data_IF_373082748458
#
_entry.id   IF_373082748458
#
_cell.length_a   1.000
_cell.length_b   1.000
_cell.length_c   1.000
_cell.angle_alpha   90.00
_cell.angle_beta   90.00
_cell.angle_gamma   90.00
#
_symmetry.space_group_name_H-M   'P 1'
#
loop_
_entity.id
_entity.type
_entity.pdbx_description
1 polymer ?
#
# COMPACT_ATOMS: atom_id res chain seq x y z
N UNK A 1 -1.04 0.46 16.18
CA UNK A 1 -0.03 0.13 15.15
C UNK A 1 0.95 1.72 15.57
N UNK A 2 2.21 1.15 15.53
CA UNK A 2 3.33 2.48 15.14
C UNK A 2 3.45 2.77 14.17
N UNK A 3 3.94 4.43 13.94
CA UNK A 3 4.38 4.91 12.74
C UNK A 3 5.55 3.30 11.46
N UNK A 4 6.23 3.15 12.56
CA UNK A 4 7.34 2.47 11.87
C UNK A 4 6.50 0.71 11.01
N UNK A 5 5.31 0.67 12.04
CA UNK A 5 4.46 -0.79 11.44
C UNK A 5 3.71 -0.56 10.17
N UNK A 6 3.44 0.36 10.36
CA UNK A 6 2.61 1.42 8.78
C UNK A 6 2.94 1.59 7.90
N UNK A 7 4.48 1.78 7.62
CA UNK A 7 5.21 2.20 6.95
C UNK A 7 6.35 0.52 6.49
N UNK A 8 6.58 -0.61 7.10
CA UNK A 8 6.59 -1.34 6.69
C UNK A 8 5.59 -2.17 5.81
N UNK A 9 3.92 -2.35 6.19
CA UNK A 9 3.20 -2.96 5.47
C UNK A 9 2.65 -1.88 3.86
N UNK A 10 3.36 -0.61 4.70
CA UNK A 10 3.06 -0.11 2.65
C UNK A 10 3.77 -0.58 1.94
N UNK A 11 5.03 -0.43 2.38
CA UNK A 11 6.19 -0.79 1.48
C UNK A 11 6.00 -2.27 1.16
N UNK A 12 5.19 -3.01 1.47
CA UNK A 12 5.35 -4.24 1.29
C UNK A 12 4.24 -4.77 0.11
N UNK A 13 2.82 -4.00 0.34
CA UNK A 13 1.57 -3.46 -0.58
C UNK A 13 2.20 -3.06 -2.15
N UNK A 14 2.99 -1.60 -1.55
CA UNK A 14 3.70 -1.07 -2.66
C UNK A 14 4.36 -2.59 -3.38
N UNK A 15 4.92 -3.67 -2.97
CA UNK A 15 5.59 -4.40 -3.30
C UNK A 15 4.96 -5.35 -4.79
N UNK A 16 3.93 -5.51 -3.79
CA UNK A 16 2.57 -6.37 -4.39
C UNK A 16 1.58 -5.82 -5.51
N UNK A 17 1.65 -4.38 -5.75
CA UNK A 17 0.92 -3.86 -6.38
C UNK A 17 1.91 -3.49 -7.53
N UNK A 18 3.40 -3.91 -7.49
CA UNK A 18 3.87 -3.79 -8.88
C UNK A 18 4.51 -4.90 -9.32
N UNK A 19 4.04 -6.04 -8.31
CA UNK A 19 4.37 -7.41 -8.74
C UNK A 19 2.69 -8.14 -9.70
N UNK A 20 1.97 -7.28 -9.28
CA UNK A 20 0.40 -7.46 -10.04
C UNK A 20 0.33 -6.48 -11.24
N UNK A 21 0.91 -5.28 -11.41
CA UNK A 21 0.94 -4.44 -12.68
C UNK A 21 2.00 -5.51 -13.68
N UNK A 22 3.05 -6.02 -13.51
CA UNK A 22 4.18 -6.65 -14.34
C UNK A 22 3.19 -7.58 -14.74
N UNK A 23 2.37 -8.25 -14.01
CA UNK A 23 1.35 -9.44 -14.32
C UNK A 23 0.53 -9.29 -15.27
N UNK A 24 0.44 -7.65 -15.37
CA UNK A 24 -0.72 -7.28 -16.04
C UNK A 24 -2.87 -7.47 -15.37
N UNK A 25 -2.06 -7.72 -13.78
CA UNK A 25 -3.09 -7.36 -12.64
C UNK A 25 -4.04 -6.25 -12.10
N UNK A 26 -4.19 -5.47 -13.15
CA UNK A 26 -4.55 -3.87 -13.00
C UNK A 26 -5.82 -3.59 -12.17
N UNK A 27 -6.12 -5.09 -12.13
CA UNK A 27 -7.97 -5.02 -10.79
C UNK A 27 -6.98 -5.11 -9.75
N UNK A 28 -5.92 -5.99 -9.40
CA UNK A 28 -5.70 -6.19 -8.17
C UNK A 28 -4.57 -4.55 -8.11
N UNK A 29 -4.00 -4.26 -8.93
CA UNK A 29 -3.09 -3.20 -8.89
C UNK A 29 -3.71 -2.09 -8.54
N UNK A 30 -4.91 -1.67 -9.10
CA UNK A 30 -5.33 -0.57 -8.34
C UNK A 30 -6.40 -0.72 -6.98
N UNK A 31 -6.77 -1.88 -6.26
CA UNK A 31 -7.19 -2.32 -4.75
C UNK A 31 -6.01 -1.63 -4.06
N UNK A 32 -4.71 -2.48 -4.27
CA UNK A 32 -3.70 -2.21 -3.79
C UNK A 32 -3.03 -0.57 -3.46
N UNK A 33 -3.28 -0.17 -4.88
CA UNK A 33 -3.05 1.42 -5.00
C UNK A 33 -4.08 2.19 -3.80
N UNK A 34 -5.05 1.44 -3.94
CA UNK A 34 -6.04 2.25 -2.45
C UNK A 34 -5.87 2.01 -1.29
N UNK A 35 -5.53 0.67 -1.19
CA UNK A 35 -5.19 0.07 0.46
C UNK A 35 -3.74 1.11 0.97
N UNK A 36 -2.88 1.54 -0.11
CA UNK A 36 -1.85 1.96 0.23
C UNK A 36 -1.85 3.84 0.73
N UNK A 37 -3.01 4.25 -0.41
CA UNK A 37 -3.09 5.14 -0.17
C UNK A 37 -3.97 6.11 1.37
N UNK A 38 -5.27 4.71 1.48
CA UNK A 38 -5.61 4.89 2.70
C UNK A 38 -4.94 4.54 4.05
N UNK A 39 -3.90 3.88 4.65
CA UNK A 39 -2.53 3.98 4.92
C UNK A 39 -2.10 4.45 5.43
N UNK A 40 -1.59 5.75 4.03
CA UNK A 40 -0.84 6.89 3.98
C UNK A 40 -1.59 7.99 5.17
N UNK A 41 -2.87 7.82 4.29
CA UNK A 41 -3.74 8.95 4.87
C UNK A 41 -3.74 8.64 6.65
N UNK A 42 -4.13 7.61 6.96
CA UNK A 42 -4.02 7.43 8.49
C UNK A 42 -2.75 7.20 9.14
N UNK A 43 -1.65 7.01 8.19
CA UNK A 43 -0.05 7.59 8.67
C UNK A 43 0.14 9.13 9.23
N UNK A 44 -0.21 10.02 8.64
CA UNK A 44 -0.48 11.31 8.15
C UNK A 44 -1.58 11.62 9.46
N UNK A 45 -2.45 11.50 9.79
CA UNK A 45 -3.80 11.38 10.44
C UNK A 45 -3.09 11.46 12.44
N UNK A 46 -2.41 10.36 12.03
CA UNK A 46 -1.83 9.23 13.30
C UNK A 46 -0.05 9.75 13.71
N UNK A 47 0.75 10.73 12.84
CA UNK A 47 1.83 11.17 13.16
C UNK A 47 1.98 12.64 13.58
#
# INVERSE_FOLDING_TARGET
MTPQQLETEIQQLEKAMYDAAQNLEFEQAAELRDKIHNLREQFIANS
#
